data_IF_148956011454
#
_entry.id   IF_148956011454
#
_cell.length_a   1.000
_cell.length_b   1.000
_cell.length_c   1.000
_cell.angle_alpha   90.00
_cell.angle_beta   90.00
_cell.angle_gamma   90.00
#
_symmetry.space_group_name_H-M   'P 1'
#
loop_
_entity.id
_entity.type
_entity.pdbx_description
1 polymer ?
#
# COMPACT_ATOMS: atom_id res chain seq x y z
N UNK A 1 13.37 -17.31 -23.06
CA UNK A 1 12.28 -15.77 -22.55
C UNK A 1 12.41 -15.87 -21.09
N UNK A 2 12.94 -14.91 -20.52
CA UNK A 2 12.68 -14.70 -19.08
C UNK A 2 11.19 -14.99 -18.45
N UNK A 3 11.43 -15.32 -17.63
CA UNK A 3 10.39 -16.34 -17.12
C UNK A 3 8.95 -14.93 -16.19
N UNK A 4 7.94 -15.29 -15.83
CA UNK A 4 7.19 -14.49 -15.83
C UNK A 4 7.12 -14.10 -14.73
N UNK A 5 6.91 -12.23 -14.19
CA UNK A 5 6.68 -12.22 -12.93
C UNK A 5 5.50 -12.56 -12.20
N UNK A 6 5.97 -12.59 -10.97
CA UNK A 6 4.82 -12.98 -10.18
C UNK A 6 3.88 -11.64 -9.53
N UNK A 7 4.88 -10.48 -9.24
CA UNK A 7 4.24 -9.69 -8.37
C UNK A 7 4.59 -8.22 -8.83
N UNK A 8 3.76 -7.05 -9.31
CA UNK A 8 3.96 -6.49 -9.61
C UNK A 8 4.08 -4.77 -8.37
N UNK A 9 5.13 -4.47 -8.07
CA UNK A 9 5.11 -3.47 -6.73
C UNK A 9 4.48 -2.29 -7.64
N UNK A 10 3.86 -1.57 -7.26
CA UNK A 10 3.63 -0.21 -7.41
C UNK A 10 3.67 0.63 -6.14
N UNK A 11 4.75 1.77 -6.68
CA UNK A 11 5.02 2.78 -5.99
C UNK A 11 4.71 4.44 -6.48
N UNK A 12 3.73 4.79 -6.15
CA UNK A 12 4.14 6.26 -6.29
C UNK A 12 5.16 6.86 -5.64
N UNK A 13 5.37 8.33 -6.13
CA UNK A 13 6.31 8.22 -5.47
C UNK A 13 6.20 10.68 -6.08
N UNK A 14 6.68 11.42 -4.99
CA UNK A 14 6.84 13.00 -5.60
C UNK A 14 7.44 13.80 -4.58
N UNK A 15 9.03 13.80 -5.06
CA UNK A 15 10.02 14.47 -4.27
C UNK A 15 10.36 13.41 -2.77
N UNK A 16 10.37 12.36 -3.10
CA UNK A 16 10.69 11.56 -1.87
C UNK A 16 11.52 10.43 -2.25
N UNK A 17 12.50 10.72 -3.12
CA UNK A 17 13.86 10.17 -3.78
C UNK A 17 14.38 9.14 -2.61
N UNK A 18 15.00 9.49 -1.42
CA UNK A 18 15.84 9.04 -0.32
C UNK A 18 14.71 7.93 0.09
N UNK A 19 13.42 8.17 0.52
CA UNK A 19 12.29 7.23 1.07
C UNK A 19 12.28 6.03 -0.38
N UNK A 20 12.07 6.18 -1.22
CA UNK A 20 11.78 5.53 -2.18
C UNK A 20 13.57 4.37 -2.46
N UNK A 21 14.14 5.21 -2.99
CA UNK A 21 15.50 4.33 -2.86
C UNK A 21 15.49 3.44 -1.71
N UNK A 22 15.42 3.57 -0.49
CA UNK A 22 15.18 2.69 0.71
C UNK A 22 14.53 1.42 0.96
N UNK A 23 13.07 1.91 0.08
CA UNK A 23 11.88 0.96 -0.29
C UNK A 23 12.53 -0.05 -1.00
N UNK A 24 13.09 0.03 -2.23
CA UNK A 24 13.46 -0.37 -3.07
C UNK A 24 14.35 -1.40 -2.74
N UNK A 25 15.70 -0.71 -2.16
CA UNK A 25 17.01 -1.24 -1.35
C UNK A 25 16.33 -2.76 -0.53
N UNK A 26 15.15 -2.27 -0.23
CA UNK A 26 14.18 -3.46 1.02
C UNK A 26 14.15 -4.78 -0.04
N UNK A 27 13.13 -4.17 -0.76
CA UNK A 27 12.78 -5.26 -2.13
C UNK A 27 13.48 -5.85 -2.47
N UNK A 28 14.84 -5.55 -2.66
CA UNK A 28 15.69 -6.31 -3.38
C UNK A 28 16.15 -7.09 -1.83
N UNK A 29 16.42 -6.86 -1.17
CA UNK A 29 17.18 -8.09 -0.08
C UNK A 29 15.93 -8.94 0.91
N UNK A 30 14.83 -8.58 0.45
CA UNK A 30 13.81 -9.39 1.54
C UNK A 30 12.76 -9.44 1.05
N UNK A 31 12.15 -9.66 -0.20
CA UNK A 31 11.27 -9.94 -1.05
C UNK A 31 12.09 -11.65 -1.64
N UNK A 32 11.58 -12.75 -1.58
CA UNK A 32 11.77 -13.37 -1.90
C UNK A 32 10.95 -14.32 -3.48
N UNK A 33 9.78 -13.61 -3.80
CA UNK A 33 8.97 -13.68 -5.48
C UNK A 33 10.14 -13.09 -6.46
N UNK A 34 9.72 -13.38 -7.36
CA UNK A 34 9.76 -12.58 -8.48
C UNK A 34 9.14 -11.53 -8.56
N UNK A 35 9.30 -10.62 -8.88
CA UNK A 35 9.11 -9.22 -8.83
C UNK A 35 9.38 -8.14 -9.67
N UNK A 36 8.15 -7.00 -10.34
CA UNK A 36 8.96 -5.91 -11.05
C UNK A 36 8.42 -4.59 -10.00
N UNK A 37 9.23 -3.41 -10.48
CA UNK A 37 8.58 -2.59 -9.81
C UNK A 37 8.33 -1.37 -11.14
N UNK A 38 7.31 -0.77 -10.58
CA UNK A 38 6.29 0.18 -11.50
C UNK A 38 6.63 1.85 -10.46
N UNK A 39 7.53 2.27 -10.93
CA UNK A 39 7.41 3.63 -10.20
C UNK A 39 6.92 4.64 -10.80
N UNK A 40 5.92 4.99 -10.07
CA UNK A 40 5.22 6.75 -10.60
C UNK A 40 5.48 7.51 -9.96
N UNK A 41 6.42 8.36 -11.02
CA UNK A 41 6.62 10.12 -10.68
C UNK A 41 5.61 10.79 -10.65
N UNK A 42 4.78 11.14 -10.09
CA UNK A 42 3.88 12.17 -9.69
C UNK A 42 4.22 13.66 -9.80
N UNK A 43 5.22 14.16 -10.57
CA UNK A 43 5.89 15.41 -11.44
C UNK A 43 6.65 15.77 -9.80
N UNK A 44 8.04 15.12 -10.04
CA UNK A 44 8.77 15.78 -9.16
C UNK A 44 9.18 16.67 -10.09
N UNK A 45 10.10 17.51 -8.80
CA UNK A 45 10.82 18.44 -9.35
C UNK A 45 11.94 18.38 -9.83
N UNK A 46 12.58 17.11 -9.96
CA UNK A 46 14.00 16.62 -10.16
C UNK A 46 13.89 15.32 -9.84
N UNK A 47 14.50 14.30 -10.55
CA UNK A 47 14.33 13.17 -10.66
C UNK A 47 16.31 12.47 -10.52
N UNK A 48 16.61 12.11 -9.47
CA UNK A 48 18.04 11.72 -9.27
C UNK A 48 18.64 11.27 -10.68
N UNK A 49 19.66 11.02 -10.66
CA UNK A 49 20.69 9.80 -11.49
C UNK A 49 20.58 8.52 -11.13
N UNK A 50 20.80 8.11 -9.79
CA UNK A 50 20.64 6.91 -9.42
C UNK A 50 19.43 6.26 -9.64
N UNK A 51 17.75 7.05 -9.50
CA UNK A 51 16.76 6.53 -10.19
C UNK A 51 16.83 5.87 -11.72
N UNK A 52 17.35 7.44 -12.55
CA UNK A 52 17.48 7.34 -13.80
C UNK A 52 18.15 6.51 -14.90
N UNK A 53 19.53 5.65 -13.74
CA UNK A 53 20.27 4.58 -14.44
C UNK A 53 19.89 3.49 -14.17
N UNK A 54 18.73 3.21 -13.33
CA UNK A 54 18.19 1.80 -12.95
C UNK A 54 17.45 1.47 -14.08
N UNK A 55 17.94 0.11 -14.70
CA UNK A 55 16.99 -1.38 -15.68
C UNK A 55 16.24 -2.08 -14.72
N UNK A 56 16.25 -2.11 -13.63
CA UNK A 56 15.42 -3.37 -12.99
C UNK A 56 14.24 -2.33 -12.57
N UNK A 57 13.40 -1.36 -12.95
CA UNK A 57 12.48 -0.43 -12.89
C UNK A 57 11.52 0.18 -13.92
N UNK A 58 10.20 -0.38 -14.16
CA UNK A 58 9.25 0.67 -15.01
C UNK A 58 9.01 1.85 -14.42
N UNK A 59 9.80 3.37 -15.18
CA UNK A 59 9.97 4.30 -14.74
C UNK A 59 8.29 4.59 -15.30
N UNK A 60 7.09 5.32 -14.90
CA UNK A 60 6.55 6.55 -15.44
C UNK A 60 6.42 7.88 -14.72
N UNK A 61 6.56 8.97 -15.48
CA UNK A 61 6.76 10.25 -14.97
C UNK A 61 5.57 11.15 -15.51
N UNK A 62 4.98 11.69 -14.53
CA UNK A 62 4.44 12.29 -15.27
C UNK A 62 4.36 14.37 -15.27
N UNK A 63 3.69 14.76 -15.94
CA UNK A 63 4.45 16.13 -15.88
C UNK A 63 3.73 17.40 -14.98
N UNK A 64 2.58 16.56 -14.83
CA UNK A 64 2.08 17.69 -13.43
C UNK A 64 1.67 16.72 -12.42
N UNK A 65 1.27 17.37 -11.08
CA UNK A 65 0.55 16.30 -10.15
C UNK A 65 -0.31 15.90 -10.36
N UNK A 66 -0.85 14.56 -10.94
CA UNK A 66 -2.37 13.89 -11.10
C UNK A 66 -3.07 13.37 -9.82
N UNK A 67 -2.29 13.19 -8.50
CA UNK A 67 -2.54 12.49 -7.00
C UNK A 67 -2.28 11.61 -7.19
N UNK A 68 -1.75 10.92 -6.23
CA UNK A 68 -1.47 9.91 -5.56
C UNK A 68 -2.11 8.51 -6.40
N UNK A 69 -3.66 8.50 -5.88
CA UNK A 69 -4.23 7.51 -6.74
C UNK A 69 -4.65 7.31 -8.48
N UNK A 70 -4.41 8.60 -9.05
CA UNK A 70 -4.12 8.42 -10.56
C UNK A 70 -2.51 7.60 -10.76
N UNK A 71 -1.44 8.26 -10.14
CA UNK A 71 -0.29 7.12 -10.29
C UNK A 71 -0.50 5.81 -9.16
N UNK A 72 -1.29 5.12 -8.56
CA UNK A 72 -1.62 3.79 -8.35
C UNK A 72 -2.05 3.02 -9.44
N UNK A 73 -2.86 3.52 -10.21
CA UNK A 73 -3.71 3.53 -11.49
C UNK A 73 -2.84 3.66 -12.48
N UNK A 74 -1.97 4.32 -13.10
CA UNK A 74 -1.02 4.06 -13.84
C UNK A 74 -0.32 2.72 -13.70
N UNK A 75 -0.09 2.69 -12.29
CA UNK A 75 0.87 1.18 -12.19
C UNK A 75 0.29 0.10 -12.47
N UNK A 76 -1.11 0.10 -12.54
CA UNK A 76 -2.08 -1.19 -12.42
C UNK A 76 -2.28 -1.51 -13.28
N UNK A 77 -2.35 0.02 -14.86
CA UNK A 77 -2.93 -0.39 -15.84
C UNK A 77 -0.96 -1.21 -16.53
N UNK A 78 0.01 -1.04 -16.14
CA UNK A 78 1.52 -1.86 -16.76
C UNK A 78 1.62 -3.16 -15.66
N UNK A 79 0.73 -2.95 -14.80
CA UNK A 79 1.14 -4.90 -14.03
C UNK A 79 1.26 -6.03 -14.80
N UNK A 80 1.90 -6.78 -14.60
CA UNK A 80 1.77 -8.15 -15.18
C UNK A 80 2.00 -9.17 -13.78
N UNK A 81 2.16 -8.89 -13.23
CA UNK A 81 2.33 -10.09 -11.96
C UNK A 81 1.07 -10.28 -11.61
N UNK A 82 0.98 -12.22 -10.87
CA UNK A 82 0.03 -12.55 -10.61
C UNK A 82 -0.87 -11.77 -9.20
N UNK A 83 0.21 -11.02 -8.93
CA UNK A 83 -0.52 -10.46 -7.50
C UNK A 83 0.06 -8.80 -7.75
N UNK A 84 -0.79 -8.02 -7.43
CA UNK A 84 -0.41 -6.58 -7.15
C UNK A 84 0.08 -5.73 -5.67
N UNK A 85 1.06 -5.36 -5.90
CA UNK A 85 1.05 -4.89 -4.29
C UNK A 85 0.97 -3.04 -4.81
N UNK A 86 0.41 -2.39 -3.70
CA UNK A 86 0.68 -0.89 -3.40
C UNK A 86 1.25 -0.79 -2.41
N UNK A 87 2.52 -0.17 -2.75
CA UNK A 87 3.41 -0.04 -1.61
C UNK A 87 3.78 1.51 -1.55
N UNK A 88 3.51 2.15 -0.63
CA UNK A 88 4.10 3.87 -0.62
C UNK A 88 5.60 3.73 0.19
N UNK A 89 6.37 4.55 -0.93
CA UNK A 89 8.03 4.67 -0.46
C UNK A 89 8.24 4.54 0.97
N UNK A 90 8.07 4.90 1.98
CA UNK A 90 7.89 4.58 3.05
C UNK A 90 7.84 3.11 3.72
N UNK A 91 7.16 2.49 3.10
CA UNK A 91 7.30 0.90 3.57
C UNK A 91 8.63 0.61 3.74
N UNK A 92 8.83 -0.43 4.93
CA UNK A 92 9.94 -1.08 4.96
C UNK A 92 9.91 -2.38 4.92
N UNK A 93 9.45 -3.13 3.99
CA UNK A 93 9.90 -4.64 3.35
C UNK A 93 10.69 -5.17 3.97
N UNK A 94 10.58 -6.34 4.88
CA UNK A 94 11.25 -7.41 5.63
C UNK A 94 11.70 -8.25 5.48
N UNK A 95 11.76 -9.28 6.12
CA UNK A 95 12.14 -10.61 5.91
C UNK A 95 10.60 -11.39 5.64
N UNK A 96 10.17 -12.27 4.99
CA UNK A 96 8.74 -13.23 4.59
C UNK A 96 7.58 -12.14 4.62
N UNK A 97 7.74 -10.61 4.44
CA UNK A 97 6.45 -9.81 4.06
C UNK A 97 5.85 -10.27 3.00
N UNK A 98 6.29 -10.49 1.90
CA UNK A 98 5.56 -10.49 1.02
C UNK A 98 5.08 -11.99 0.58
N UNK A 99 5.57 -12.69 1.15
CA UNK A 99 5.10 -14.36 0.93
C UNK A 99 4.07 -14.42 2.17
N UNK A 100 4.11 -14.32 3.30
CA UNK A 100 3.13 -14.16 4.66
C UNK A 100 1.98 -13.42 3.96
N UNK A 101 1.85 -12.37 3.52
CA UNK A 101 0.58 -11.51 2.79
C UNK A 101 0.14 -12.81 1.42
N UNK A 102 1.12 -13.18 0.26
CA UNK A 102 0.31 -14.04 -0.66
C UNK A 102 -0.26 -15.18 0.12
N UNK A 103 0.38 -15.58 1.17
CA UNK A 103 -0.15 -16.64 1.95
C UNK A 103 -1.94 -16.59 2.03
N UNK A 104 -1.87 -15.62 3.00
CA UNK A 104 -3.13 -14.84 3.44
C UNK A 104 -4.09 -15.18 2.35
N UNK A 105 -3.83 -14.29 0.93
CA UNK A 105 -4.78 -14.05 0.14
C UNK A 105 -5.11 -15.95 -0.51
N UNK A 106 -4.31 -17.34 -0.58
CA UNK A 106 -4.43 -18.11 -1.06
C UNK A 106 -5.27 -18.98 -0.12
N UNK A 107 -4.75 -18.67 1.38
CA UNK A 107 -5.65 -19.87 2.28
C UNK A 107 -6.77 -19.33 2.99
N UNK A 108 -6.90 -17.73 2.72
CA UNK A 108 -8.67 -17.22 3.47
C UNK A 108 -9.19 -17.39 2.26
N UNK A 109 -10.47 -17.75 1.76
CA UNK A 109 -11.70 -17.85 1.08
C UNK A 109 -12.31 -16.37 1.15
N UNK A 110 -11.88 -15.99 -0.39
CA UNK A 110 -12.67 -14.48 -0.88
C UNK A 110 -11.50 -13.69 -0.32
N UNK A 111 -10.40 -13.99 -0.25
CA UNK A 111 -9.43 -12.87 0.46
C UNK A 111 -9.07 -11.95 -1.03
N UNK A 112 -9.93 -10.87 -1.19
CA UNK A 112 -9.43 -9.71 -2.25
C UNK A 112 -8.60 -8.48 -1.90
N UNK A 113 -7.82 -8.49 -0.78
CA UNK A 113 -7.06 -7.65 -0.29
C UNK A 113 -6.46 -7.79 0.79
N UNK A 114 -5.38 -7.78 1.22
CA UNK A 114 -4.61 -8.02 2.46
C UNK A 114 -3.71 -6.95 2.59
N UNK A 115 -3.64 -6.65 4.10
CA UNK A 115 -2.83 -5.49 4.68
C UNK A 115 -1.89 -5.92 6.07
N UNK A 116 -1.03 -5.68 6.13
CA UNK A 116 0.27 -6.20 7.44
C UNK A 116 -0.18 -5.49 8.62
N UNK A 117 0.51 -5.90 9.56
CA UNK A 117 0.61 -4.80 11.09
C UNK A 117 1.41 -3.82 10.54
N UNK A 118 1.74 -2.80 11.44
CA UNK A 118 2.61 -1.65 11.10
C UNK A 118 2.60 -0.72 12.57
N UNK A 119 3.03 0.06 12.55
CA UNK A 119 3.83 0.88 13.61
C UNK A 119 2.72 1.96 14.03
N UNK A 120 2.07 2.28 12.72
CA UNK A 120 1.46 3.53 12.95
C UNK A 120 -0.15 3.20 12.21
N UNK A 121 -0.43 1.46 12.15
CA UNK A 121 -1.39 1.42 11.84
C UNK A 121 -3.18 1.87 12.62
N UNK A 122 -4.10 1.86 11.32
CA UNK A 122 -5.46 2.26 12.08
C UNK A 122 -5.71 1.13 13.03
N UNK A 123 -6.80 1.32 13.86
CA UNK A 123 -7.49 0.02 14.46
C UNK A 123 -6.67 -1.29 14.50
N UNK A 124 -6.83 -1.99 13.96
CA UNK A 124 -6.72 -3.98 14.14
C UNK A 124 -5.22 -3.96 13.07
N UNK A 125 -4.68 -3.00 12.53
CA UNK A 125 -3.44 -2.95 12.04
C UNK A 125 -1.82 -2.13 12.55
N UNK A 126 -2.94 -1.73 14.12
CA UNK A 126 -1.82 -1.16 14.70
C UNK A 126 -0.85 -2.10 15.58
N UNK A 127 0.52 -1.76 15.52
CA UNK A 127 1.30 -2.55 16.45
C UNK A 127 2.72 -1.69 16.77
N UNK A 128 2.33 -0.55 18.10
CA UNK A 128 3.33 0.06 18.01
C UNK A 128 5.21 -0.05 18.49
N UNK A 129 5.67 0.23 18.15
CA UNK A 129 7.44 -0.23 18.05
C UNK A 129 7.69 0.81 18.85
N UNK A 130 9.26 0.82 19.91
CA UNK A 130 10.05 1.48 20.68
C UNK A 130 11.06 2.03 19.70
N UNK A 131 11.41 1.22 18.77
CA UNK A 131 12.68 1.01 17.77
C UNK A 131 12.35 1.94 16.46
N UNK A 132 13.26 2.69 15.97
CA UNK A 132 13.41 2.81 14.68
C UNK A 132 14.73 2.74 13.59
N UNK A 133 16.09 2.10 14.17
CA UNK A 133 16.61 1.87 14.00
C UNK A 133 16.61 0.51 13.09
N UNK A 134 16.90 0.50 11.52
CA UNK A 134 16.82 -0.44 10.70
C UNK A 134 17.13 -2.10 10.64
N UNK A 135 18.71 -1.99 11.39
CA UNK A 135 18.74 -3.37 12.04
C UNK A 135 17.55 -3.86 13.08
N UNK A 136 16.70 -3.01 14.07
CA UNK A 136 16.44 -3.33 15.06
C UNK A 136 14.24 -3.78 14.50
N UNK A 137 14.04 -3.15 13.46
CA UNK A 137 13.28 -2.91 12.49
C UNK A 137 13.41 -4.33 12.05
N UNK A 138 14.55 -5.25 10.81
CA UNK A 138 14.92 -6.34 10.67
C UNK A 138 14.84 -7.28 11.34
N UNK A 139 15.02 -7.30 12.88
CA UNK A 139 15.53 -8.36 13.42
C UNK A 139 13.89 -8.45 14.23
N UNK A 140 13.18 -7.45 14.45
CA UNK A 140 11.91 -7.67 15.02
C UNK A 140 10.78 -8.29 13.98
N UNK A 141 11.24 -7.57 12.65
CA UNK A 141 10.21 -8.41 11.57
C UNK A 141 10.35 -9.73 11.29
N UNK A 142 11.30 -10.45 11.43
CA UNK A 142 12.49 -11.93 11.06
C UNK A 142 11.58 -12.71 12.70
N UNK A 143 11.37 -11.97 13.55
CA UNK A 143 11.14 -12.89 14.58
C UNK A 143 9.32 -13.04 14.53
N UNK A 144 8.77 -11.55 14.15
CA UNK A 144 7.55 -11.40 14.04
C UNK A 144 6.71 -12.23 12.71
N UNK A 145 7.77 -11.93 11.57
CA UNK A 145 6.82 -12.60 10.13
C UNK A 145 6.96 -14.35 9.45
N UNK A 146 5.91 -15.10 10.38
CA UNK A 146 6.17 -16.26 10.93
C UNK A 146 4.42 -16.37 10.84
N UNK A 147 3.92 -18.00 9.66
CA UNK A 147 2.89 -17.84 9.65
C UNK A 147 1.88 -18.49 10.85
N UNK A 148 1.10 -17.71 11.21
CA UNK A 148 -0.02 -18.27 12.03
C UNK A 148 -1.45 -17.77 11.12
N UNK A 149 -2.30 -18.56 11.00
CA UNK A 149 -3.81 -18.09 10.33
C UNK A 149 -4.48 -17.65 11.40
N UNK A 150 -4.44 -18.13 12.48
CA UNK A 150 -4.99 -17.93 14.11
C UNK A 150 -5.02 -16.25 13.96
N UNK A 151 -3.90 -15.40 13.52
CA UNK A 151 -3.92 -13.62 13.73
C UNK A 151 -4.61 -13.07 12.20
N UNK A 152 -5.07 -13.84 11.34
CA UNK A 152 -5.47 -13.51 10.38
C UNK A 152 -6.92 -13.14 10.55
N UNK A 153 -7.08 -11.44 10.41
CA UNK A 153 -8.38 -10.64 10.65
C UNK A 153 -8.90 -10.39 9.73
N UNK A 154 -10.59 -10.71 9.23
CA UNK A 154 -11.27 -10.01 8.29
C UNK A 154 -11.49 -8.38 8.98
N UNK A 155 -11.46 -7.64 8.03
CA UNK A 155 -11.61 -5.69 8.30
C UNK A 155 -12.50 -5.21 8.07
N UNK A 156 -12.74 -4.05 8.17
CA UNK A 156 -14.22 -3.48 7.75
C UNK A 156 -12.88 -2.13 6.84
N UNK A 157 -11.51 -2.12 6.98
CA UNK A 157 -11.23 -1.07 6.24
C UNK A 157 -9.07 -1.81 6.22
N UNK A 158 -8.42 -1.16 5.15
CA UNK A 158 -7.27 -1.35 5.41
C UNK A 158 -6.59 0.15 4.87
N UNK A 159 -5.14 -0.16 5.51
CA UNK A 159 -4.78 1.27 5.52
C UNK A 159 -3.71 1.55 4.05
N UNK A 160 -3.47 2.41 3.03
CA UNK A 160 -3.34 2.40 1.87
C UNK A 160 -1.45 2.43 1.63
N UNK A 161 -0.66 2.27 2.91
CA UNK A 161 0.54 2.13 2.81
C UNK A 161 1.25 0.75 2.19
N UNK A 162 0.45 -0.21 2.22
CA UNK A 162 0.88 -1.25 1.82
C UNK A 162 -0.16 -2.20 2.33
N UNK A 163 -0.53 -2.93 0.95
CA UNK A 163 -1.92 -3.94 0.35
C UNK A 163 -1.14 -4.78 -0.55
N UNK A 164 -1.60 -6.12 -0.73
CA UNK A 164 -1.41 -7.17 -1.53
C UNK A 164 -3.02 -7.55 -2.04
N UNK A 165 -3.20 -7.47 -3.01
CA UNK A 165 -4.02 -8.10 -4.01
C UNK A 165 -4.12 -8.91 -5.47
N UNK A 166 -4.65 -9.73 -5.85
CA UNK A 166 -5.07 -11.05 -6.75
C UNK A 166 -4.38 -9.91 -7.90
N UNK A 167 -4.61 -9.96 -9.10
CA UNK A 167 -4.55 -9.09 -10.34
C UNK A 167 -5.64 -9.79 -10.74
N UNK A 168 -6.39 -10.34 -10.54
CA UNK A 168 -7.61 -10.82 -11.33
C UNK A 168 -9.04 -10.33 -10.45
N UNK A 169 -8.78 -9.76 -8.98
CA UNK A 169 -9.60 -9.18 -8.43
C UNK A 169 -9.33 -7.81 -9.00
N UNK A 170 -8.65 -6.84 -9.23
CA UNK A 170 -8.25 -6.01 -9.14
C UNK A 170 -9.04 -5.66 -10.72
N UNK A 171 -8.57 -6.71 -11.95
CA UNK A 171 -9.22 -6.52 -13.65
C UNK A 171 -10.39 -6.81 -13.47
N UNK A 172 -11.80 -7.36 -12.12
CA UNK A 172 -13.10 -7.76 -12.01
C UNK A 172 -13.68 -6.27 -11.34
N UNK A 173 -12.67 -6.15 -10.02
CA UNK A 173 -13.28 -4.39 -9.38
C UNK A 173 -12.81 -3.38 -9.70
N UNK A 174 -11.76 -2.72 -11.21
CA UNK A 174 -11.17 -1.98 -11.68
C UNK A 174 -10.70 -1.24 -10.71
N UNK A 175 -10.35 0.34 -11.74
CA UNK A 175 -9.46 1.19 -10.94
C UNK A 175 -9.80 1.60 -9.68
N UNK A 176 -8.84 2.53 -8.98
CA UNK A 176 -9.54 3.52 -7.78
C UNK A 176 -9.74 4.73 -8.38
N UNK A 177 -10.78 5.41 -7.75
CA UNK A 177 -11.72 6.40 -7.78
C UNK A 177 -10.93 7.65 -8.32
N UNK A 178 -10.34 8.47 -8.93
CA UNK A 178 -9.51 9.24 -8.75
C UNK A 178 -9.71 10.42 -8.17
N UNK A 179 -11.27 10.62 -8.11
CA UNK A 179 -11.60 12.02 -7.50
C UNK A 179 -11.03 12.27 -6.46
N UNK A 180 -10.49 10.96 -5.25
CA UNK A 180 -9.77 10.66 -4.09
C UNK A 180 -8.29 11.43 -4.29
N UNK A 181 -7.87 11.46 -5.06
CA UNK A 181 -6.58 12.34 -5.35
C UNK A 181 -5.38 12.19 -4.39
N UNK A 182 -5.28 12.96 -3.74
CA UNK A 182 -3.80 12.60 -3.01
C UNK A 182 -4.02 12.04 -1.37
N UNK A 183 -4.25 11.02 -2.02
CA UNK A 183 -4.74 9.69 -0.45
C UNK A 183 -5.59 10.36 0.07
N UNK A 184 -6.63 9.67 0.11
CA UNK A 184 -7.69 9.84 1.87
C UNK A 184 -8.82 9.43 1.61
N UNK A 185 -9.15 8.08 2.22
CA UNK A 185 -10.65 7.17 1.92
C UNK A 185 -10.83 6.48 0.19
N UNK A 186 -9.58 6.65 -0.78
CA UNK A 186 -9.48 5.97 -1.34
C UNK A 186 -9.44 4.67 -1.64
N UNK A 187 -8.38 3.80 -0.63
CA UNK A 187 -8.73 2.29 -0.09
C UNK A 187 -10.49 2.40 0.61
N UNK A 188 -10.71 3.18 1.41
CA UNK A 188 -11.83 3.13 2.37
C UNK A 188 -13.15 2.35 0.94
N UNK A 189 -12.93 3.57 -0.40
CA UNK A 189 -13.80 3.29 -1.13
C UNK A 189 -13.56 2.28 -1.92
N UNK A 190 -12.23 1.08 -2.43
CA UNK A 190 -11.97 0.05 -2.82
C UNK A 190 -12.47 -0.74 -1.99
N UNK A 191 -12.58 -0.89 -0.98
CA UNK A 191 -12.78 -1.72 0.35
C UNK A 191 -14.03 -2.04 -0.02
N UNK A 192 -14.83 -0.73 -0.14
CA UNK A 192 -16.21 -0.99 -0.17
C UNK A 192 -16.98 -1.61 -1.15
N UNK A 193 -16.46 -1.17 -2.76
CA UNK A 193 -16.36 -2.04 -4.45
C UNK A 193 -16.21 -3.42 -4.04
N UNK A 194 -14.71 -4.04 -3.24
CA UNK A 194 -14.32 -5.78 -3.01
C UNK A 194 -15.55 -6.62 -2.08
N UNK A 195 -15.59 -5.90 -1.17
CA UNK A 195 -17.31 -6.02 -0.30
C UNK A 195 -18.60 -6.66 -1.43
N UNK A 196 -18.53 -5.19 -2.22
CA UNK A 196 -19.94 -5.41 -3.02
C UNK A 196 -19.35 -6.74 -4.21
N UNK A 197 -18.87 -6.81 -4.73
CA UNK A 197 -17.77 -8.24 -5.27
C UNK A 197 -18.37 -9.26 -4.53
N UNK A 198 -18.29 -9.10 -3.28
CA UNK A 198 -17.92 -10.66 -2.25
C UNK A 198 -16.80 -10.85 -2.10
N UNK A 199 -15.96 -9.94 -2.17
CA UNK A 199 -14.14 -10.28 -1.47
C UNK A 199 -14.31 -9.66 -0.27
N UNK A 200 -13.18 -10.35 0.38
CA UNK A 200 -12.99 -10.07 1.56
C UNK A 200 -11.59 -9.23 2.22
N UNK A 201 -11.68 -8.45 2.96
CA UNK A 201 -10.44 -7.28 3.13
C UNK A 201 -9.30 -7.79 4.61
N UNK A 202 -8.48 -8.31 4.73
CA UNK A 202 -7.71 -9.08 5.57
C UNK A 202 -6.86 -8.29 6.41
N UNK A 203 -6.43 -8.47 7.90
CA UNK A 203 -4.82 -7.96 7.83
C UNK A 203 -4.48 -9.17 8.34
N UNK A 204 -3.34 -9.24 7.52
CA UNK A 204 -1.88 -10.41 8.09
C UNK A 204 -1.39 -10.12 9.71
N UNK A 205 -2.01 -10.49 10.30
CA UNK A 205 -1.73 -10.56 11.73
C UNK A 205 -0.44 -10.96 12.39
N UNK A 206 0.31 -11.63 11.55
CA UNK A 206 1.43 -12.30 11.62
C UNK A 206 2.73 -11.93 10.83
N UNK A 207 2.23 -10.30 10.17
CA UNK A 207 2.74 -9.92 9.45
C UNK A 207 3.28 -8.33 9.26
N UNK A 208 4.47 -8.02 10.14
CA UNK A 208 4.34 -6.82 10.55
C UNK A 208 5.51 -6.10 8.88
N UNK A 209 5.19 -5.11 8.58
CA UNK A 209 5.76 -3.89 7.45
C UNK A 209 5.76 -2.03 8.40
N UNK A 210 7.08 -1.87 8.75
CA UNK A 210 7.56 -0.88 9.24
C UNK A 210 7.20 0.54 8.44
N UNK A 211 6.64 1.56 8.92
CA UNK A 211 6.37 2.82 8.11
C UNK A 211 7.34 4.04 9.17
N UNK A 212 8.57 4.34 8.54
CA UNK A 212 9.31 5.76 8.44
C UNK A 212 8.42 7.29 8.14
N UNK A 213 8.30 8.03 8.89
CA UNK A 213 8.22 9.06 8.79
C UNK A 213 8.85 9.94 7.57
N UNK A 214 7.88 10.87 7.04
CA UNK A 214 8.65 11.58 6.37
C UNK A 214 9.32 12.93 7.56
N UNK A 215 10.07 13.48 7.29
CA UNK A 215 10.45 14.60 8.04
C UNK A 215 10.31 15.58 7.85
N UNK A 216 9.70 16.19 6.88
CA UNK A 216 9.45 17.21 6.05
C UNK A 216 8.21 17.17 6.59
N UNK A 217 7.61 18.14 7.52
CA UNK A 217 6.05 18.59 7.93
C UNK A 217 6.05 20.56 8.03
N UNK A 218 5.32 20.69 7.42
CA UNK A 218 5.53 22.27 7.49
C UNK A 218 3.99 22.36 7.70
N UNK A 219 3.39 23.65 8.73
CA UNK A 219 2.02 23.77 9.05
C UNK A 219 1.04 24.32 8.57
N UNK A 220 1.57 24.64 6.89
CA UNK A 220 0.69 25.19 5.43
C UNK A 220 0.21 23.38 4.86
N UNK A 221 1.05 22.66 4.83
CA UNK A 221 0.45 21.04 4.06
C UNK A 221 -0.15 20.32 5.23
N UNK A 222 0.05 20.73 6.97
CA UNK A 222 -1.29 19.78 7.70
C UNK A 222 -2.59 20.79 7.63
N UNK A 223 -2.60 21.82 7.31
CA UNK A 223 -4.05 22.26 7.42
C UNK A 223 -4.79 22.15 5.49
N UNK A 224 -3.83 21.98 4.52
CA UNK A 224 -4.57 21.71 3.31
C UNK A 224 -5.14 20.07 3.32
N UNK A 225 -3.93 19.27 3.48
CA UNK A 225 -4.39 17.86 3.92
C UNK A 225 -5.63 17.29 4.98
N UNK A 226 -5.33 18.20 6.51
CA UNK A 226 -6.96 18.10 6.44
C UNK A 226 -8.46 18.81 6.36
N UNK A 227 -8.04 19.92 5.18
CA UNK A 227 -8.74 20.21 3.77
C UNK A 227 -9.38 19.29 3.49
N UNK A 228 -8.23 18.61 2.52
CA UNK A 228 -8.78 17.47 1.67
C UNK A 228 -8.88 16.09 2.24
N UNK A 229 -8.67 15.68 3.27
CA UNK A 229 -8.98 14.56 3.73
C UNK A 229 -10.89 14.69 4.30
N UNK A 230 -11.51 16.25 4.61
CA UNK A 230 -13.10 16.45 5.04
C UNK A 230 -12.96 16.74 3.69
N UNK A 231 -13.50 17.11 3.00
CA UNK A 231 -13.51 16.76 1.16
C UNK A 231 -13.46 15.50 0.94
N UNK A 232 -12.50 14.48 1.04
CA UNK A 232 -12.57 13.18 0.62
C UNK A 232 -13.52 12.81 1.30
N UNK A 233 -13.70 12.52 2.89
CA UNK A 233 -14.89 12.39 3.79
C UNK A 233 -15.83 12.45 3.34
N UNK A 234 -16.80 13.97 2.78
CA UNK A 234 -17.81 14.17 2.35
C UNK A 234 -17.91 13.41 1.02
N UNK A 235 -16.89 13.41 0.22
CA UNK A 235 -17.16 12.88 -1.17
C UNK A 235 -17.56 11.06 -0.98
N UNK A 236 -16.62 10.53 0.22
CA UNK A 236 -16.73 9.14 0.21
C UNK A 236 -18.55 9.11 0.81
N UNK A 237 -18.94 10.00 1.66
CA UNK A 237 -20.45 9.64 2.50
C UNK A 237 -21.83 9.30 1.25
N UNK A 238 -21.13 10.81 0.20
CA UNK A 238 -22.11 11.28 -0.36
C UNK A 238 -22.13 9.92 -1.22
N UNK A 239 -20.61 9.52 -2.07
CA UNK A 239 -20.97 8.16 -2.80
C UNK A 239 -21.70 6.75 -2.29
N UNK A 240 -21.77 6.63 -1.15
CA UNK A 240 -21.66 5.66 -0.70
C UNK A 240 -23.61 5.57 0.71
N UNK A 241 -23.56 6.69 1.14
CA UNK A 241 -24.43 7.15 2.04
C UNK A 241 -24.49 6.68 3.33
N UNK A 242 -23.50 6.48 3.54
CA UNK A 242 -22.61 6.27 5.12
C UNK A 242 -20.87 6.44 5.13
N UNK A 243 -20.65 7.00 6.49
CA UNK A 243 -19.71 7.05 6.95
C UNK A 243 -18.80 5.81 7.31
N UNK A 244 -17.85 5.57 6.53
CA UNK A 244 -16.51 4.57 7.39
C UNK A 244 -16.38 4.25 8.64
N UNK A 245 -16.14 5.50 9.50
CA UNK A 245 -16.36 5.39 10.95
C UNK A 245 -17.96 5.26 12.06
N UNK A 246 -18.82 4.90 10.68
CA UNK A 246 -20.30 4.98 11.93
C UNK A 246 -20.14 3.21 11.52
N UNK A 247 -19.94 2.74 10.37
CA UNK A 247 -20.13 1.28 10.35
C UNK A 247 -19.22 0.52 11.69
N UNK A 248 -17.91 1.19 12.24
CA UNK A 248 -16.64 0.66 13.17
C UNK A 248 -17.41 0.80 14.70
N UNK A 249 -18.14 1.71 14.91
CA UNK A 249 -18.50 1.96 15.92
C UNK A 249 -19.75 1.26 16.34
N UNK A 250 -20.94 0.89 15.52
CA UNK A 250 -21.99 0.39 15.89
C UNK A 250 -21.73 -0.94 16.05
N UNK A 251 -20.52 -1.83 16.45
CA UNK A 251 -19.92 -3.15 16.53
C UNK A 251 -19.32 -2.98 18.04
N UNK A 252 -19.57 -1.91 18.80
CA UNK A 252 -19.07 -1.30 20.33
C UNK A 252 -20.12 -1.61 21.06
#
# INVERSE_FOLDING_TARGET
MSEPCVVSVIMPTRNRWESAWRCIHNLSRYTEERYEIILVDNASDFIPDYILKRDDLYFIRNGWDRGEVAAINQGMKKASGEYIVWLKQRAVPSHRWLTQMIRVLKETPAAGMVGPMTNRGLEEQRLPVPFQALSKIHRFSNQYNHSDPRHWKEVSRLQSFCCVLPRAVVEEVGELDEWFGMGSHEVDDYGVRLKQAGYRLVVAGDTYVHQFRDTERNKVDLRERKKRESQNRRYFIHKWGSDVFEAADARR
#
